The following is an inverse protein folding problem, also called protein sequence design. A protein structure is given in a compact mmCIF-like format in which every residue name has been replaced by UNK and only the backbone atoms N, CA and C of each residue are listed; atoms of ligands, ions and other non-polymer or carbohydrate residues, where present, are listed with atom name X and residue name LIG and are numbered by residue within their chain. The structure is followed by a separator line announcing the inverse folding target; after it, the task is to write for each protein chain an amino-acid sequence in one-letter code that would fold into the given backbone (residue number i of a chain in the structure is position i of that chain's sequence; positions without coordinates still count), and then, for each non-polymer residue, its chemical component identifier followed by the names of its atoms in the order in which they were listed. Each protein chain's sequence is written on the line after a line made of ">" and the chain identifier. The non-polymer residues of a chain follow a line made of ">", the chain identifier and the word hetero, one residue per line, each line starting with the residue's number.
data_IF_422263308138
#
_entry.id   IF_422263308138
#
_cell.length_a   1.000
_cell.length_b   1.000
_cell.length_c   1.000
_cell.angle_alpha   90.00
_cell.angle_beta   90.00
_cell.angle_gamma   90.00
#
_symmetry.space_group_name_H-M   'P 1'
#
loop_
_entity.id
_entity.type
_entity.pdbx_description
1 polymer ?
#
# COMPACT_ATOMS: atom_id res chain seq x y z
N UNK A 1 8.97 -3.28 -17.22
CA UNK A 1 8.24 -2.82 -15.75
C UNK A 1 7.01 -2.80 -15.86
N UNK A 2 6.11 -4.04 -15.18
CA UNK A 2 4.84 -4.32 -14.97
C UNK A 2 4.47 -3.91 -13.55
N UNK A 3 3.60 -3.05 -13.73
CA UNK A 3 2.82 -2.40 -11.98
C UNK A 3 1.78 -2.73 -11.77
N UNK A 4 1.05 -3.55 -11.07
CA UNK A 4 -0.60 -4.09 -11.18
C UNK A 4 -0.54 -3.92 -9.17
N UNK A 5 -2.22 -2.73 -9.24
CA UNK A 5 -2.60 -2.48 -8.19
C UNK A 5 -3.69 -2.76 -7.95
N UNK A 6 -4.50 -3.05 -6.65
CA UNK A 6 -5.42 -3.52 -6.51
C UNK A 6 -5.63 -3.41 -4.73
N UNK A 7 -7.21 -2.99 -4.35
CA UNK A 7 -7.42 -3.04 -3.19
C UNK A 7 -8.76 -4.22 -2.76
N UNK A 8 -8.34 -4.54 -2.15
CA UNK A 8 -8.72 -6.02 -1.39
C UNK A 8 -9.50 -5.73 0.25
N UNK A 9 -10.75 -5.50 0.24
CA UNK A 9 -11.41 -5.62 1.44
C UNK A 9 -11.33 -6.94 1.91
N UNK A 10 -11.01 -7.34 3.54
CA UNK A 10 -11.49 -8.29 4.38
C UNK A 10 -12.30 -7.71 4.93
N UNK A 11 -13.76 -8.45 5.20
CA UNK A 11 -14.39 -8.03 6.31
C UNK A 11 -14.23 -9.62 7.57
N UNK A 12 -13.33 -9.04 8.86
CA UNK A 12 -13.21 -9.96 9.44
C UNK A 12 -14.69 -10.25 10.36
N UNK A 13 -15.07 -11.25 9.97
CA UNK A 13 -16.87 -11.96 10.08
C UNK A 13 -16.27 -12.14 11.89
N UNK A 14 -15.16 -11.60 12.53
CA UNK A 14 -14.94 -12.10 14.08
C UNK A 14 -15.00 -11.21 14.86
N UNK A 15 -14.30 -10.20 14.49
CA UNK A 15 -13.87 -8.77 15.59
C UNK A 15 -14.22 -7.95 14.76
N UNK A 16 -14.94 -6.66 14.72
CA UNK A 16 -15.34 -5.38 14.52
C UNK A 16 -13.94 -5.00 13.73
N UNK A 17 -13.31 -5.24 13.33
CA UNK A 17 -12.19 -4.57 12.97
C UNK A 17 -12.53 -4.39 11.59
N UNK A 18 -12.78 -3.46 10.77
CA UNK A 18 -12.64 -3.39 9.29
C UNK A 18 -11.19 -3.37 8.73
N UNK A 19 -10.56 -3.92 7.50
CA UNK A 19 -9.24 -4.09 7.17
C UNK A 19 -9.85 -3.87 5.63
N UNK A 20 -8.32 -3.15 5.30
CA UNK A 20 -8.41 -3.22 3.72
C UNK A 20 -6.82 -4.08 3.45
N UNK A 21 -6.39 -4.66 2.33
CA UNK A 21 -4.94 -4.87 2.38
C UNK A 21 -5.05 -3.92 0.63
N UNK A 22 -4.13 -3.11 1.04
CA UNK A 22 -3.60 -2.41 -0.66
C UNK A 22 -2.56 -3.75 -1.33
N UNK A 23 -2.95 -4.62 -1.93
CA UNK A 23 -1.85 -5.79 -2.47
C UNK A 23 -2.14 -4.56 -4.05
N UNK A 24 -0.53 -4.99 -4.15
CA UNK A 24 0.15 -3.96 -5.28
C UNK A 24 1.68 -5.77 -5.76
N UNK A 25 1.49 -5.61 -7.16
CA UNK A 25 2.53 -6.45 -7.31
C UNK A 25 3.66 -5.91 -8.23
N UNK A 26 4.86 -5.76 -8.58
CA UNK A 26 5.52 -5.55 -9.64
C UNK A 26 6.46 -6.12 -10.08
N UNK A 27 6.56 -6.07 -11.17
CA UNK A 27 7.91 -6.78 -12.08
C UNK A 27 8.91 -6.32 -11.91
N UNK A 28 10.21 -6.72 -12.01
CA UNK A 28 11.86 -6.51 -11.61
C UNK A 28 12.16 -6.12 -12.81
N UNK A 29 12.76 -4.89 -13.24
CA UNK A 29 13.60 -4.63 -14.43
C UNK A 29 14.51 -5.66 -14.84
N UNK A 30 14.84 -6.64 -15.26
CA UNK A 30 16.08 -7.65 -15.46
C UNK A 30 17.47 -6.56 -15.68
N UNK A 31 18.54 -7.37 -14.89
CA UNK A 31 19.19 -6.76 -14.63
C UNK A 31 20.03 -5.97 -13.61
N UNK A 32 18.29 -5.45 -13.16
CA UNK A 32 18.70 -4.59 -11.81
C UNK A 32 18.07 -5.30 -10.13
N UNK A 33 18.67 -4.95 -9.26
CA UNK A 33 18.31 -4.95 -7.50
C UNK A 33 17.61 -4.08 -6.71
N UNK A 34 16.08 -4.72 -6.59
CA UNK A 34 15.47 -3.84 -5.54
C UNK A 34 16.35 -3.55 -4.27
N UNK A 35 16.64 -2.69 -3.83
CA UNK A 35 17.59 -2.47 -2.42
C UNK A 35 16.84 -1.74 -1.68
N UNK A 36 15.36 -1.23 -1.98
CA UNK A 36 14.34 -0.51 -0.56
C UNK A 36 12.79 -0.74 -1.83
N UNK A 37 12.31 -0.72 -0.89
CA UNK A 37 10.41 -0.40 -0.79
C UNK A 37 10.21 0.26 -0.02
N UNK A 38 8.95 1.03 -0.80
CA UNK A 38 8.36 2.34 0.34
C UNK A 38 7.32 2.49 -0.13
N UNK A 39 6.74 2.84 0.67
CA UNK A 39 4.55 3.70 0.55
C UNK A 39 4.51 4.70 1.08
N UNK A 40 3.89 5.42 0.29
CA UNK A 40 3.62 6.91 0.75
C UNK A 40 2.34 7.04 0.74
N UNK A 41 1.85 8.17 1.54
CA UNK A 41 0.58 8.60 1.45
C UNK A 41 0.43 10.46 1.25
N UNK A 42 -0.89 10.46 0.18
CA UNK A 42 -0.67 12.32 -0.08
C UNK A 42 -2.32 12.92 0.61
N UNK A 43 -1.79 13.08 1.65
CA UNK A 43 -2.35 14.92 2.54
C UNK A 43 -2.22 15.81 2.55
N UNK A 44 -2.56 16.25 1.74
CA UNK A 44 -1.55 17.69 1.50
C UNK A 44 -0.14 17.89 1.67
N UNK A 45 0.66 16.71 1.86
CA UNK A 45 2.17 16.50 1.55
C UNK A 45 2.19 14.94 1.56
N UNK A 46 3.59 14.83 1.13
CA UNK A 46 3.48 13.03 0.73
C UNK A 46 4.37 12.94 2.16
N UNK A 47 4.12 12.18 2.63
CA UNK A 47 4.14 11.34 3.68
C UNK A 47 4.78 10.01 3.45
N UNK A 48 5.96 9.59 3.73
CA UNK A 48 6.63 8.41 3.79
C UNK A 48 5.51 7.68 4.84
N UNK A 49 5.48 6.44 4.79
CA UNK A 49 5.27 5.19 5.94
C UNK A 49 6.09 4.47 5.81
N UNK A 50 6.21 4.27 7.39
CA UNK A 50 7.19 3.64 7.73
C UNK A 50 7.21 1.88 7.76
N UNK A 51 8.29 1.43 7.27
CA UNK A 51 8.63 -0.01 6.74
C UNK A 51 8.23 -0.86 7.96
N UNK A 52 8.39 -0.27 9.38
CA UNK A 52 8.05 -1.11 10.43
C UNK A 52 6.35 -1.27 10.21
N UNK A 53 5.98 -1.89 10.77
CA UNK A 53 4.88 -2.50 11.23
C UNK A 53 4.66 -1.57 12.37
N UNK A 54 3.55 -0.58 12.25
CA UNK A 54 3.14 0.57 13.30
C UNK A 54 1.74 0.75 13.51
N UNK A 55 1.31 0.42 14.80
CA UNK A 55 -0.46 0.98 14.96
C UNK A 55 -1.00 0.35 14.03
N UNK A 56 -1.98 1.40 13.47
CA UNK A 56 -2.68 0.46 12.73
C UNK A 56 -2.34 -0.18 11.11
N UNK A 57 -0.98 0.52 10.58
CA UNK A 57 -0.45 0.45 9.53
C UNK A 57 0.60 -1.32 9.11
N UNK A 58 0.46 -2.16 8.37
CA UNK A 58 1.32 -3.31 8.41
C UNK A 58 1.90 -3.47 7.18
N UNK A 59 2.84 -3.20 6.78
CA UNK A 59 3.61 -3.72 5.79
C UNK A 59 3.97 -5.09 5.32
N UNK A 60 2.96 -5.50 4.72
CA UNK A 60 3.43 -7.41 4.23
C UNK A 60 4.11 -7.15 2.95
N UNK A 61 4.41 -6.32 2.08
CA UNK A 61 5.34 -6.26 1.10
C UNK A 61 6.84 -7.08 1.34
N UNK A 62 6.95 -7.28 0.09
CA UNK A 62 8.87 -8.23 0.53
C UNK A 62 9.62 -7.29 -1.03
N UNK A 63 11.00 -7.77 -0.97
CA UNK A 63 12.03 -7.21 -1.83
C UNK A 63 11.78 -8.46 -3.26
N UNK A 64 10.81 -9.01 -3.51
CA UNK A 64 10.59 -9.92 -4.65
C UNK A 64 9.26 -10.12 -5.35
N UNK A 65 8.71 -9.32 -4.84
CA UNK A 65 7.43 -8.72 -5.81
C UNK A 65 6.11 -8.17 -5.10
N UNK A 66 5.68 -8.45 -4.35
CA UNK A 66 4.87 -8.47 -3.23
C UNK A 66 5.27 -6.75 -2.61
N UNK A 67 4.43 -5.76 -2.57
CA UNK A 67 4.10 -4.51 -1.75
C UNK A 67 2.67 -4.44 -1.10
N UNK A 68 2.23 -5.53 -0.87
CA UNK A 68 1.28 -5.91 0.10
C UNK A 68 1.36 -4.38 1.40
N UNK A 69 0.27 -3.34 1.12
CA UNK A 69 -0.25 -2.79 2.57
C UNK A 69 -1.41 -2.99 3.53
N UNK A 70 -1.50 -3.59 4.24
CA UNK A 70 -2.50 -3.96 5.41
C UNK A 70 -2.70 -2.73 6.22
N UNK A 71 -3.92 -2.47 6.24
CA UNK A 71 -4.42 -1.08 7.35
C UNK A 71 -5.65 -1.93 8.07
N UNK A 72 -5.70 -1.73 9.36
CA UNK A 72 -6.77 -1.90 10.32
C UNK A 72 -7.28 -1.21 11.13
N UNK A 73 -8.46 -1.02 11.47
CA UNK A 73 -9.25 0.14 12.29
C UNK A 73 -9.28 1.05 11.06
N UNK A 74 -10.07 0.72 10.09
CA UNK A 74 -10.39 2.03 9.10
C UNK A 74 -11.22 3.00 9.15
N UNK A 75 -10.86 4.04 9.03
CA UNK A 75 -11.77 5.17 8.94
C UNK A 75 -11.58 6.23 8.47
N UNK A 76 -12.59 6.77 7.84
CA UNK A 76 -13.03 8.16 7.04
C UNK A 76 -11.36 9.05 6.67
N UNK A 77 -11.07 9.35 7.70
CA UNK A 77 -9.88 9.91 7.74
C UNK A 77 -8.47 9.49 7.32
N UNK A 78 -8.48 7.82 6.59
CA UNK A 78 -7.30 7.17 5.80
C UNK A 78 -7.68 7.04 4.89
N UNK A 79 -9.10 7.86 4.05
CA UNK A 79 -9.14 7.85 2.62
C UNK A 79 -8.25 9.29 1.69
N UNK A 80 -7.47 8.27 1.07
CA UNK A 80 -6.14 9.59 0.62
C UNK A 80 -5.83 7.97 -0.94
N UNK A 81 -5.00 8.85 -1.26
CA UNK A 81 -3.92 8.20 -2.20
C UNK A 81 -2.74 7.90 -1.68
N UNK A 82 -2.36 6.34 -1.34
CA UNK A 82 -1.24 5.59 -2.01
C UNK A 82 -0.75 5.53 -2.64
N UNK A 83 0.70 5.75 -2.50
CA UNK A 83 1.47 5.36 -3.74
C UNK A 83 2.39 4.15 -3.23
N UNK A 84 2.81 3.25 -3.82
CA UNK A 84 4.32 2.30 -3.78
C UNK A 84 5.41 2.99 -4.94
N UNK A 85 6.66 2.81 -4.31
CA UNK A 85 7.66 3.17 -4.59
C UNK A 85 9.19 1.99 -4.36
N UNK A 86 9.50 1.91 -5.98
CA UNK A 86 10.84 0.76 -4.96
C UNK A 86 12.38 1.44 -5.78
N UNK A 87 13.28 1.33 -5.21
CA UNK A 87 14.44 1.85 -5.58
C UNK A 87 15.20 0.66 -5.80
N UNK A 88 16.20 1.07 -6.95
CA UNK A 88 17.20 0.23 -7.49
C UNK A 88 18.51 0.92 -7.23
N UNK A 89 19.80 -0.04 -7.39
CA UNK A 89 20.92 1.06 -7.03
C UNK A 89 21.46 1.83 -7.58
N UNK A 90 20.57 2.45 -8.55
CA UNK A 90 20.90 3.43 -9.84
C UNK A 90 19.66 4.12 -9.93
N UNK A 91 18.51 4.07 -9.23
CA UNK A 91 17.39 5.51 -9.12
C UNK A 91 16.26 4.69 -8.63
N UNK A 92 15.48 5.68 -8.54
CA UNK A 92 14.19 5.35 -8.13
C UNK A 92 13.01 5.33 -9.08
N UNK A 93 11.94 4.27 -8.87
CA UNK A 93 10.95 3.92 -9.98
C UNK A 93 10.06 4.68 -8.98
N UNK A 94 9.08 5.38 -9.20
CA UNK A 94 7.54 4.91 -8.73
C UNK A 94 6.79 4.01 -9.30
N UNK A 95 6.12 3.24 -8.42
CA UNK A 95 5.05 2.19 -9.00
C UNK A 95 3.55 2.24 -8.88
N UNK A 96 2.68 2.01 -9.05
CA UNK A 96 1.24 2.29 -8.33
C UNK A 96 0.95 3.07 -7.85
N UNK A 97 -0.22 4.11 -8.03
CA UNK A 97 -1.28 4.49 -7.36
C UNK A 97 -2.28 3.73 -6.80
N UNK A 98 -2.95 3.67 -5.51
CA UNK A 98 -3.92 3.36 -5.07
C UNK A 98 -4.99 4.19 -4.44
N UNK A 99 -5.96 4.60 -4.80
CA UNK A 99 -6.44 5.69 -3.95
C UNK A 99 -7.56 4.37 -3.50
N UNK A 100 -8.11 5.03 -2.24
CA UNK A 100 -8.56 4.61 -1.30
C UNK A 100 -9.53 5.45 -0.33
N UNK A 101 -10.92 4.90 -0.62
CA UNK A 101 -12.08 6.09 0.04
C UNK A 101 -13.12 4.43 0.73
N UNK A 102 -12.70 5.68 2.14
CA UNK A 102 -13.68 4.98 3.62
C UNK A 102 -14.34 5.48 3.31
N UNK A 103 -15.86 5.00 3.41
CA UNK A 103 -17.44 5.45 3.97
C UNK A 103 -17.66 4.65 5.09
N UNK A 104 -18.55 5.57 5.75
CA UNK A 104 -19.47 4.84 7.21
C UNK A 104 -19.74 3.95 7.54
N UNK A 105 -20.52 3.02 6.14
CA UNK A 105 -20.66 2.01 5.58
C UNK A 105 -19.72 1.07 5.67
N UNK A 106 -18.56 0.95 5.61
CA UNK A 106 -17.64 -0.05 5.33
C UNK A 106 -17.46 -0.29 3.85
N UNK A 107 -18.03 0.64 3.04
CA UNK A 107 -17.76 0.25 1.53
C UNK A 107 -16.91 0.91 0.43
N UNK A 108 -15.14 0.30 0.45
CA UNK A 108 -14.61 0.53 -0.39
C UNK A 108 -14.62 1.06 -1.65
N UNK A 109 -14.67 2.25 -2.30
CA UNK A 109 -14.47 3.01 -3.77
C UNK A 109 -13.13 2.59 -4.69
N UNK A 110 -13.28 2.39 -5.35
CA UNK A 110 -12.17 2.32 -6.39
C UNK A 110 -12.23 3.56 -7.48
#
# INVERSE_FOLDING_TARGET
>A
MGFSASVKERANKHLFLSLVELSCSFTYPSGYTVTATEWYYWKWIWTKIPDKSTGRVLYLGNNDNDCTLRITDLREEDSTSYYFRFTTGHSWISGSQIVLSVTGTGTLVV
#
